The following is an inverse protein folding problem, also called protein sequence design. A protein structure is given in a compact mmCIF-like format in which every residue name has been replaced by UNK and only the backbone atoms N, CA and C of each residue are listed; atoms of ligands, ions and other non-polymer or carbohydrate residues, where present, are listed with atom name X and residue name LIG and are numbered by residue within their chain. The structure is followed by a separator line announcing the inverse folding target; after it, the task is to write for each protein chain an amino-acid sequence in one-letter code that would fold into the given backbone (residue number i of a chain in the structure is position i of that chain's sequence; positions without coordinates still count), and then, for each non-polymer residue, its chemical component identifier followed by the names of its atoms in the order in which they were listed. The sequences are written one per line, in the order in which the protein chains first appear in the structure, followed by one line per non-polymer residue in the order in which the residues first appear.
data_IF_979927374759
#
_entry.id   IF_979927374759
#
_cell.length_a   1.000
_cell.length_b   1.000
_cell.length_c   1.000
_cell.angle_alpha   90.00
_cell.angle_beta   90.00
_cell.angle_gamma   90.00
#
_symmetry.space_group_name_H-M   'P 1'
#
loop_
_entity.id
_entity.type
_entity.pdbx_description
1 polymer ?
#
# COMPACT_ATOMS: atom_id res chain seq x y z
N UNK A 1 28.59 38.75 22.80
CA UNK A 1 28.12 38.65 21.53
C UNK A 1 28.30 37.70 20.54
N UNK A 2 29.27 37.04 20.73
CA UNK A 2 30.20 35.69 19.30
C UNK A 2 28.58 34.61 19.58
N UNK A 3 28.50 34.61 21.02
CA UNK A 3 27.67 33.00 21.25
C UNK A 3 26.04 33.82 20.77
N UNK A 4 25.39 34.98 21.25
CA UNK A 4 24.22 35.16 19.96
C UNK A 4 24.37 34.96 18.76
N UNK A 5 25.41 35.52 18.01
CA UNK A 5 25.57 35.41 16.56
C UNK A 5 25.77 34.39 16.42
N UNK A 6 25.91 33.60 16.89
CA UNK A 6 25.80 31.75 16.43
C UNK A 6 24.64 31.06 16.27
N UNK A 7 24.14 31.40 17.50
CA UNK A 7 22.73 31.03 17.55
C UNK A 7 21.72 31.88 16.73
N UNK A 8 21.77 33.01 16.52
CA UNK A 8 21.13 33.49 15.06
C UNK A 8 21.08 33.13 13.89
N UNK A 9 22.58 32.43 13.23
CA UNK A 9 22.79 31.91 12.23
C UNK A 9 22.66 30.60 12.39
N UNK A 10 22.41 30.00 13.36
CA UNK A 10 21.78 28.60 13.00
C UNK A 10 20.27 28.43 13.33
N UNK A 11 19.50 29.23 13.76
CA UNK A 11 18.26 29.72 13.36
C UNK A 11 17.90 30.36 12.06
N UNK A 12 18.62 30.71 11.28
CA UNK A 12 19.06 31.09 9.95
C UNK A 12 18.51 29.89 9.19
N UNK A 13 19.76 29.06 9.53
CA UNK A 13 19.91 27.52 8.94
C UNK A 13 18.63 26.99 9.28
N UNK A 14 18.11 26.75 10.63
CA UNK A 14 17.07 25.48 10.31
C UNK A 14 15.89 26.12 9.76
N UNK A 15 15.56 27.64 9.29
CA UNK A 15 14.36 28.53 8.98
C UNK A 15 14.66 28.28 7.30
N UNK A 16 15.87 28.44 6.81
CA UNK A 16 16.30 28.25 5.31
C UNK A 16 16.01 26.80 4.96
N UNK A 17 16.29 25.65 5.60
CA UNK A 17 16.05 24.16 5.36
C UNK A 17 14.64 24.06 5.55
N UNK A 18 13.70 24.36 6.63
CA UNK A 18 12.40 24.63 6.57
C UNK A 18 11.20 24.90 5.55
N UNK A 19 12.19 26.48 5.19
CA UNK A 19 11.15 27.06 3.80
C UNK A 19 11.38 26.09 2.75
N UNK A 20 12.63 25.73 2.18
CA UNK A 20 13.16 24.89 1.37
C UNK A 20 12.30 23.83 1.40
N UNK A 21 12.14 22.85 2.06
CA UNK A 21 11.31 21.59 2.31
C UNK A 21 9.58 21.86 2.43
N UNK A 22 9.10 23.16 2.65
CA UNK A 22 8.28 23.41 2.55
C UNK A 22 7.82 23.31 1.26
N UNK A 23 8.26 24.44 0.82
CA UNK A 23 8.16 24.71 -0.48
C UNK A 23 8.35 23.45 -1.63
N UNK A 24 9.13 22.54 -1.48
CA UNK A 24 9.65 21.31 -2.29
C UNK A 24 8.20 20.31 -2.27
N UNK A 25 8.19 20.27 -0.61
CA UNK A 25 7.38 19.33 -0.59
C UNK A 25 5.97 19.91 -0.87
N UNK A 26 5.38 21.25 -0.89
CA UNK A 26 4.15 21.94 -1.44
C UNK A 26 4.16 21.32 -3.61
N UNK A 27 5.68 21.82 -3.97
CA UNK A 27 5.20 21.50 -5.16
C UNK A 27 4.87 20.02 -5.47
N UNK A 28 5.82 19.02 -5.12
CA UNK A 28 5.20 17.68 -4.98
C UNK A 28 4.41 17.32 -5.06
N UNK A 29 3.82 17.51 -3.46
CA UNK A 29 2.31 16.80 -3.34
C UNK A 29 1.62 17.75 -4.20
N UNK A 30 1.67 19.59 -4.76
CA UNK A 30 0.61 19.69 -6.04
C UNK A 30 0.48 18.60 -6.75
N UNK A 31 1.35 18.38 -7.60
CA UNK A 31 1.65 17.92 -8.63
C UNK A 31 1.40 16.03 -8.29
N UNK A 32 1.74 15.83 -7.23
CA UNK A 32 1.45 14.56 -6.63
C UNK A 32 -0.34 14.41 -6.84
N UNK A 33 -0.48 15.24 -6.20
CA UNK A 33 -1.86 15.45 -5.51
C UNK A 33 -2.54 15.35 -7.02
N UNK A 34 -2.62 15.96 -7.96
CA UNK A 34 -3.36 15.72 -9.46
C UNK A 34 -3.16 14.45 -10.17
N UNK A 35 -1.82 13.97 -9.77
CA UNK A 35 -1.86 12.78 -11.04
C UNK A 35 -2.45 11.66 -9.98
N UNK A 36 -2.40 11.71 -8.44
CA UNK A 36 -2.95 11.15 -7.71
C UNK A 36 -4.51 11.14 -7.73
N UNK A 37 -4.98 11.77 -8.05
CA UNK A 37 -6.48 12.28 -8.16
C UNK A 37 -7.03 11.87 -9.12
N UNK A 38 -6.17 12.25 -10.61
CA UNK A 38 -6.63 11.15 -11.94
C UNK A 38 -6.46 9.95 -12.37
N UNK A 39 -5.72 9.57 -10.92
CA UNK A 39 -5.42 7.82 -11.11
C UNK A 39 -6.76 7.59 -10.39
N UNK A 40 -6.56 7.54 -9.24
CA UNK A 40 -8.09 7.60 -8.28
C UNK A 40 -9.38 7.47 -9.63
N UNK A 41 -9.59 8.80 -9.94
CA UNK A 41 -11.00 9.09 -10.84
C UNK A 41 -10.78 8.01 -11.92
N UNK A 42 -9.86 7.20 -12.74
CA UNK A 42 -9.35 6.60 -13.95
C UNK A 42 -9.39 5.09 -13.79
N UNK A 43 -9.28 4.50 -12.01
CA UNK A 43 -9.45 3.30 -11.82
C UNK A 43 -10.95 3.21 -11.57
N UNK A 44 -11.63 4.37 -10.47
CA UNK A 44 -12.98 4.20 -10.54
C UNK A 44 -13.92 4.18 -11.66
N UNK A 45 -13.71 4.98 -12.46
CA UNK A 45 -14.15 4.70 -14.11
C UNK A 45 -14.19 3.06 -14.73
N UNK A 46 -13.06 3.07 -14.43
CA UNK A 46 -12.52 1.68 -15.86
C UNK A 46 -13.44 0.44 -14.32
N UNK A 47 -13.53 0.27 -13.40
CA UNK A 47 -14.46 -0.55 -12.68
C UNK A 47 -15.46 -0.27 -12.53
N UNK A 48 -16.20 1.04 -13.14
CA UNK A 48 -17.73 1.43 -12.82
C UNK A 48 -18.11 0.57 -14.40
N UNK A 49 -17.24 0.70 -15.37
CA UNK A 49 -17.25 0.71 -16.45
C UNK A 49 -17.38 -1.01 -16.43
N UNK A 50 -16.17 -2.09 -15.93
CA UNK A 50 -16.32 -3.20 -16.16
C UNK A 50 -17.90 -3.89 -15.25
N UNK A 51 -18.47 -3.25 -14.62
CA UNK A 51 -19.52 -3.39 -13.48
C UNK A 51 -20.84 -3.19 -14.11
N UNK A 52 -20.62 -2.36 -15.32
CA UNK A 52 -21.97 -1.92 -16.29
C UNK A 52 -21.78 -2.85 -17.57
N UNK A 53 -20.83 -3.63 -17.56
CA UNK A 53 -19.96 -4.70 -18.80
C UNK A 53 -19.56 -5.84 -18.66
N UNK A 54 -19.98 -6.68 -17.90
CA UNK A 54 -19.58 -8.18 -17.43
C UNK A 54 -18.45 -8.49 -18.47
N UNK A 55 -18.89 -8.37 -19.59
CA UNK A 55 -18.23 -9.04 -20.30
C UNK A 55 -16.35 -8.60 -20.90
N UNK A 56 -16.59 -7.41 -20.48
CA UNK A 56 -15.52 -6.62 -20.33
C UNK A 56 -14.15 -7.80 -19.35
N UNK A 57 -14.58 -8.67 -18.58
CA UNK A 57 -13.91 -9.85 -17.75
C UNK A 57 -13.28 -10.62 -18.97
N UNK A 58 -13.74 -11.37 -19.82
CA UNK A 58 -13.06 -11.78 -20.51
C UNK A 58 -11.82 -11.12 -21.41
N UNK A 59 -12.01 -9.81 -21.50
CA UNK A 59 -10.66 -9.03 -22.11
C UNK A 59 -9.55 -9.77 -21.33
N UNK A 60 -9.45 -10.16 -20.10
CA UNK A 60 -8.33 -9.83 -19.11
C UNK A 60 -7.16 -10.51 -19.59
N UNK A 61 -6.87 -11.77 -20.48
CA UNK A 61 -5.92 -12.32 -21.31
C UNK A 61 -5.40 -11.20 -22.02
N UNK A 62 -6.29 -10.10 -23.17
CA UNK A 62 -5.61 -9.52 -23.90
C UNK A 62 -5.18 -8.36 -23.02
N UNK A 63 -5.64 -7.74 -21.91
CA UNK A 63 -4.83 -6.96 -21.40
C UNK A 63 -3.77 -7.47 -20.09
N UNK A 64 -3.68 -8.42 -19.90
CA UNK A 64 -2.43 -9.29 -19.59
C UNK A 64 -1.34 -8.78 -20.99
N UNK A 65 -1.42 -9.20 -22.11
CA UNK A 65 -0.84 -9.72 -23.11
C UNK A 65 -0.40 -7.68 -23.43
N UNK A 66 -1.35 -7.16 -23.62
CA UNK A 66 -0.74 -5.42 -23.27
C UNK A 66 -0.10 -5.21 -22.57
N UNK A 67 -0.51 -5.09 -20.86
CA UNK A 67 0.73 -5.35 -19.88
C UNK A 67 2.04 -5.45 -20.09
N UNK A 68 2.25 -6.85 -20.33
CA UNK A 68 3.57 -7.44 -20.41
C UNK A 68 4.51 -6.93 -22.11
N UNK A 69 3.26 -6.90 -22.55
CA UNK A 69 4.08 -5.70 -23.96
C UNK A 69 4.72 -4.57 -23.83
N UNK A 70 4.08 -3.90 -23.28
CA UNK A 70 4.13 -2.37 -22.67
C UNK A 70 5.63 -2.43 -22.17
N UNK A 71 5.66 -3.30 -20.84
CA UNK A 71 6.67 -3.42 -19.60
C UNK A 71 8.02 -3.88 -20.63
N UNK A 72 7.82 -4.97 -21.66
CA UNK A 72 8.91 -4.90 -22.24
C UNK A 72 9.17 -4.65 -23.53
N UNK A 73 8.23 -3.57 -24.16
CA UNK A 73 8.54 -2.68 -25.19
C UNK A 73 9.41 -1.20 -24.38
N UNK A 74 9.23 -0.85 -23.17
CA UNK A 74 9.61 0.34 -22.59
C UNK A 74 10.96 -0.36 -21.57
N UNK A 75 11.46 -1.55 -21.73
CA UNK A 75 12.47 -2.27 -21.18
C UNK A 75 12.52 -2.29 -19.46
N UNK A 76 11.40 -2.63 -18.82
CA UNK A 76 11.47 -1.68 -17.46
C UNK A 76 10.42 -3.61 -16.91
N UNK A 77 10.52 -4.02 -17.77
CA UNK A 77 10.13 -5.53 -17.30
C UNK A 77 10.69 -6.46 -15.40
N UNK A 78 9.72 -6.32 -14.47
CA UNK A 78 10.77 -6.54 -13.45
C UNK A 78 10.21 -5.65 -12.39
N UNK A 79 10.30 -4.35 -12.52
CA UNK A 79 10.51 -2.77 -12.32
C UNK A 79 9.10 -2.79 -11.79
N UNK A 80 9.11 -2.30 -10.45
CA UNK A 80 8.10 -1.85 -8.73
C UNK A 80 8.03 -1.32 -8.13
N UNK A 81 7.42 -1.74 -7.37
CA UNK A 81 7.75 -0.81 -5.54
C UNK A 81 9.22 -0.63 -5.51
N UNK A 82 9.29 -1.76 -5.57
CA UNK A 82 11.13 -2.10 -4.95
C UNK A 82 12.03 -1.65 -5.45
N UNK A 83 11.54 -1.19 -6.97
CA UNK A 83 12.23 -0.05 -7.43
C UNK A 83 12.41 1.21 -7.28
N UNK A 84 11.47 1.73 -6.42
CA UNK A 84 11.29 3.19 -5.91
C UNK A 84 12.36 3.25 -4.24
N UNK A 85 11.59 1.98 -4.04
CA UNK A 85 12.71 1.56 -1.93
C UNK A 85 13.94 1.75 -2.72
N UNK A 86 14.79 1.02 -3.32
CA UNK A 86 16.18 0.85 -4.12
C UNK A 86 16.66 2.35 -4.34
N UNK A 87 15.85 3.04 -4.88
CA UNK A 87 16.33 4.71 -5.22
C UNK A 87 15.84 5.64 -3.99
N UNK A 88 15.63 5.34 -3.06
CA UNK A 88 15.47 5.84 -1.49
C UNK A 88 16.52 5.31 -1.05
N UNK A 89 17.41 3.76 -0.99
CA UNK A 89 18.50 3.41 0.15
C UNK A 89 19.82 3.34 -1.04
N UNK A 90 19.90 3.35 -2.28
CA UNK A 90 20.72 3.28 -3.25
C UNK A 90 20.83 4.76 -4.27
N UNK A 91 19.99 5.34 -4.07
CA UNK A 91 20.22 6.62 -5.10
C UNK A 91 19.95 6.10 -6.81
N UNK A 92 19.46 5.04 -6.67
CA UNK A 92 19.25 4.30 -8.53
C UNK A 92 18.23 5.19 -8.51
N UNK A 93 18.54 5.31 -10.27
CA UNK A 93 17.50 6.42 -10.59
C UNK A 93 16.26 5.16 -10.43
N UNK A 94 14.85 6.40 -10.68
CA UNK A 94 13.82 6.10 -10.90
C UNK A 94 13.10 6.38 -12.59
N UNK A 95 13.10 5.21 -13.49
CA UNK A 95 13.44 5.81 -14.99
C UNK A 95 11.76 6.52 -15.06
N UNK A 96 11.86 7.50 -16.01
CA UNK A 96 10.71 8.44 -16.36
C UNK A 96 9.23 7.44 -16.58
N UNK A 97 9.29 6.57 -17.44
CA UNK A 97 8.18 5.51 -18.16
C UNK A 97 8.14 4.79 -17.17
N UNK A 98 8.21 5.11 -15.86
CA UNK A 98 7.82 3.94 -14.93
C UNK A 98 6.50 4.24 -14.42
N UNK A 99 5.96 5.93 -14.61
CA UNK A 99 5.13 6.55 -13.86
C UNK A 99 3.75 6.21 -14.78
N UNK A 100 3.62 7.08 -16.09
CA UNK A 100 2.89 6.67 -16.90
C UNK A 100 2.06 5.14 -17.30
N UNK A 101 3.54 4.03 -16.96
CA UNK A 101 3.36 2.42 -17.62
C UNK A 101 2.20 1.80 -16.44
N UNK A 102 2.95 2.58 -15.09
CA UNK A 102 2.32 1.54 -13.74
C UNK A 102 0.72 2.40 -13.52
N UNK A 103 0.32 3.88 -14.04
CA UNK A 103 -0.74 4.61 -13.84
C UNK A 103 -1.94 3.47 -15.56
N UNK A 104 -1.32 3.47 -16.33
CA UNK A 104 -2.01 3.02 -17.11
C UNK A 104 -2.27 1.23 -16.88
N UNK A 105 -1.25 0.37 -16.99
CA UNK A 105 -1.79 -0.67 -16.63
C UNK A 105 -2.52 -1.23 -15.63
N UNK A 106 -1.98 -0.14 -14.47
CA UNK A 106 -3.08 -0.77 -13.24
C UNK A 106 -4.36 -0.45 -13.54
N UNK A 107 -5.00 0.71 -14.31
CA UNK A 107 -6.05 0.83 -14.90
C UNK A 107 -6.49 -0.18 -15.72
N UNK A 108 -5.96 -0.67 -16.53
CA UNK A 108 -5.98 -2.02 -17.26
C UNK A 108 -6.35 -3.10 -16.54
N UNK A 109 -5.73 -3.10 -15.42
CA UNK A 109 -5.80 -4.32 -14.54
C UNK A 109 -7.49 -4.32 -14.30
N UNK A 110 -7.69 -3.34 -13.46
CA UNK A 110 -8.59 -2.75 -13.07
C UNK A 110 -10.36 -2.66 -13.85
N UNK A 111 -9.75 -2.25 -15.16
CA UNK A 111 -10.73 -2.68 -16.20
C UNK A 111 -11.00 -3.81 -16.67
N UNK A 112 -10.12 -4.55 -17.20
CA UNK A 112 -10.58 -6.40 -17.02
C UNK A 112 -11.36 -7.03 -16.29
N UNK A 113 -10.65 -6.59 -14.48
CA UNK A 113 -11.21 -7.60 -13.20
C UNK A 113 -9.85 -8.10 -12.71
N UNK A 114 -8.91 -7.69 -13.21
CA UNK A 114 -7.54 -8.40 -12.22
C UNK A 114 -7.86 -7.84 -10.71
N UNK A 115 -7.59 -9.57 -10.13
CA UNK A 115 -7.55 -8.35 -8.53
C UNK A 115 -6.33 -8.22 -8.03
N UNK A 116 -6.25 -7.24 -7.82
CA UNK A 116 -5.29 -6.08 -7.52
C UNK A 116 -5.94 -4.55 -6.53
N UNK A 117 -5.12 -4.17 -5.77
CA UNK A 117 -5.43 -2.85 -5.40
C UNK A 117 -4.56 -1.58 -5.87
N UNK A 118 -4.26 -0.49 -5.52
CA UNK A 118 -4.08 0.64 -6.66
C UNK A 118 -2.89 1.55 -5.34
N UNK A 119 -2.79 1.19 -4.44
CA UNK A 119 -2.22 1.91 -3.47
C UNK A 119 -0.23 1.58 -3.76
N UNK A 120 0.02 0.66 -3.84
CA UNK A 120 1.36 0.12 -4.33
C UNK A 120 1.90 0.78 -5.74
N UNK A 121 0.85 0.84 -7.10
CA UNK A 121 1.06 1.61 -7.84
C UNK A 121 1.13 3.08 -7.74
N UNK A 122 0.18 3.82 -6.66
CA UNK A 122 0.62 5.36 -6.09
C UNK A 122 1.79 5.68 -4.94
N UNK A 123 2.59 4.36 -4.59
CA UNK A 123 3.79 4.79 -4.17
C UNK A 123 4.58 4.49 -5.20
N UNK A 124 4.76 4.10 -6.36
CA UNK A 124 5.48 4.06 -7.74
C UNK A 124 5.56 5.57 -8.51
N UNK A 125 4.46 5.73 -8.70
CA UNK A 125 3.76 7.06 -9.16
C UNK A 125 4.31 8.13 -8.21
N UNK A 126 4.33 8.35 -7.34
CA UNK A 126 4.77 9.36 -6.15
C UNK A 126 6.07 9.44 -6.20
N UNK A 127 6.72 7.92 -5.73
CA UNK A 127 8.11 8.17 -6.36
C UNK A 127 8.42 8.57 -7.21
N UNK A 128 8.20 7.93 -8.40
CA UNK A 128 8.70 8.83 -9.83
C UNK A 128 8.50 10.19 -9.81
N UNK A 129 7.63 10.60 -9.41
CA UNK A 129 7.10 12.19 -9.49
C UNK A 129 8.27 12.91 -8.54
N UNK A 130 8.34 12.53 -7.32
CA UNK A 130 9.08 13.21 -6.37
C UNK A 130 10.63 12.98 -6.76
N UNK A 131 10.96 11.98 -7.35
CA UNK A 131 12.48 11.64 -7.63
C UNK A 131 12.52 12.84 -8.85
N UNK A 132 11.94 12.64 -10.17
CA UNK A 132 12.10 13.67 -11.17
C UNK A 132 11.61 14.86 -10.74
N UNK A 133 10.69 15.37 -10.14
CA UNK A 133 10.66 17.32 -9.55
C UNK A 133 12.07 17.30 -8.44
N UNK A 134 12.66 16.83 -8.05
CA UNK A 134 13.64 16.58 -7.20
C UNK A 134 14.68 16.68 -7.80
N UNK A 135 15.29 16.21 -8.85
CA UNK A 135 16.08 15.91 -10.73
C UNK A 135 15.85 17.38 -11.40
N UNK A 136 14.62 18.36 -11.83
CA UNK A 136 14.18 19.32 -12.47
C UNK A 136 14.75 20.43 -11.47
N UNK A 137 14.85 20.34 -10.07
CA UNK A 137 15.02 21.20 -9.14
C UNK A 137 16.78 21.31 -8.92
N UNK A 138 17.11 20.51 -9.78
CA UNK A 138 18.74 20.28 -8.91
C UNK A 138 19.49 20.25 -8.15
N UNK A 139 18.42 19.62 -7.17
CA UNK A 139 18.58 18.90 -5.91
C UNK A 139 19.80 17.94 -5.89
N UNK A 140 20.41 17.70 -4.72
CA UNK A 140 21.68 17.36 -4.65
C UNK A 140 21.27 15.86 -4.28
N UNK A 141 22.39 14.55 -3.99
CA UNK A 141 22.62 13.25 -4.30
C UNK A 141 21.45 12.85 -2.72
N UNK A 142 22.04 14.17 -1.95
CA UNK A 142 21.22 13.76 -0.26
C UNK A 142 20.07 13.79 -0.34
N UNK A 143 19.34 15.10 -1.27
CA UNK A 143 18.04 15.61 -1.09
C UNK A 143 17.24 14.42 -2.08
N UNK A 144 17.31 14.05 -2.87
CA UNK A 144 16.61 13.31 -3.90
C UNK A 144 16.02 12.10 -3.02
N UNK A 145 16.71 11.57 -2.15
CA UNK A 145 15.47 10.24 -1.53
C UNK A 145 14.69 11.13 -0.74
N UNK A 146 14.77 12.53 -0.08
CA UNK A 146 13.46 12.88 0.98
C UNK A 146 12.79 13.22 -0.71
N UNK A 147 12.96 13.77 -1.67
CA UNK A 147 12.23 14.47 -2.69
C UNK A 147 10.99 13.12 -3.32
N UNK A 148 11.94 11.76 -3.56
CA UNK A 148 11.32 10.95 -4.17
C UNK A 148 9.90 10.15 -2.54
N UNK A 149 10.42 10.30 -1.34
CA UNK A 149 9.59 10.35 -0.08
C UNK A 149 8.46 10.95 -0.18
N UNK A 150 8.55 12.34 -0.28
CA UNK A 150 7.40 13.67 -0.65
C UNK A 150 6.27 13.47 -1.79
N UNK A 151 6.83 12.61 -2.92
CA UNK A 151 6.10 12.32 -3.89
C UNK A 151 5.21 10.70 -3.69
N UNK A 152 5.92 10.04 -2.52
CA UNK A 152 5.34 8.95 -2.80
C UNK A 152 4.18 8.75 -1.17
N UNK A 153 4.57 10.14 -0.73
CA UNK A 153 3.68 10.27 0.63
C UNK A 153 2.31 11.25 -0.04
N UNK A 154 2.57 12.22 -0.54
CA UNK A 154 1.72 13.17 -1.35
C UNK A 154 0.70 12.46 -2.46
N UNK A 155 0.93 11.50 -3.24
CA UNK A 155 0.44 10.78 -4.24
C UNK A 155 -0.68 9.87 -3.36
N UNK A 156 -0.21 8.93 -2.45
CA UNK A 156 -0.75 8.21 -1.31
C UNK A 156 -1.71 8.68 -0.35
N UNK A 157 -1.24 9.58 -0.07
CA UNK A 157 -2.77 11.03 0.52
C UNK A 157 -3.73 11.36 -0.06
N UNK A 158 -3.62 11.73 -1.65
CA UNK A 158 -4.39 12.29 -2.72
C UNK A 158 -5.17 11.11 -3.07
N UNK A 159 -4.58 9.52 -3.21
CA UNK A 159 -5.68 8.38 -3.37
C UNK A 159 -5.95 8.01 -2.23
N UNK A 160 -5.78 7.99 -0.92
CA UNK A 160 -6.17 7.29 0.05
C UNK A 160 -7.47 8.61 0.79
N UNK A 161 -6.63 9.56 0.74
CA UNK A 161 -7.51 9.89 1.81
C UNK A 161 -7.10 10.40 3.30
N UNK A 162 -6.10 9.87 3.21
CA UNK A 162 -5.06 9.49 4.97
C UNK A 162 -3.98 10.55 5.23
N UNK A 163 -3.63 11.39 5.47
CA UNK A 163 -2.42 12.22 4.91
C UNK A 163 -1.59 11.92 6.48
N UNK A 164 -1.64 11.92 7.39
CA UNK A 164 -1.41 11.53 8.44
C UNK A 164 0.12 10.15 8.26
N UNK A 165 -1.16 9.38 7.70
CA UNK A 165 -0.81 7.88 7.33
C UNK A 165 0.37 7.59 6.43
N UNK A 166 -0.15 8.26 5.13
CA UNK A 166 0.81 8.82 4.27
C UNK A 166 2.31 9.01 3.89
N UNK A 167 2.32 10.22 5.33
CA UNK A 167 3.71 10.43 5.55
C UNK A 167 4.39 9.71 6.57
N UNK A 168 3.18 8.51 7.86
CA UNK A 168 4.49 7.71 8.22
C UNK A 168 4.68 6.78 7.67
N UNK A 169 3.85 6.15 6.93
CA UNK A 169 4.34 5.03 5.89
C UNK A 169 5.10 5.37 4.72
N UNK A 170 5.28 6.51 4.16
CA UNK A 170 6.73 6.85 3.53
C UNK A 170 7.72 7.00 3.99
N UNK A 171 7.72 7.08 5.72
CA UNK A 171 8.93 7.22 6.52
C UNK A 171 9.32 5.67 6.54
N UNK A 172 7.93 4.54 6.70
CA UNK A 172 8.29 3.68 7.74
C UNK A 172 8.62 2.90 6.81
N UNK A 173 8.21 2.65 5.26
CA UNK A 173 8.06 1.33 4.37
C UNK A 173 9.31 1.17 4.05
N UNK A 174 10.34 1.96 4.09
CA UNK A 174 11.67 2.29 3.37
C UNK A 174 12.41 0.82 4.72
N UNK A 175 12.54 1.08 5.66
CA UNK A 175 13.40 0.65 6.58
C UNK A 175 12.91 0.31 7.90
N UNK A 176 12.67 -0.64 8.23
CA UNK A 176 12.02 -1.42 9.38
C UNK A 176 12.69 -1.35 10.69
N UNK A 177 12.61 -0.93 11.93
CA UNK A 177 12.95 -0.28 12.93
C UNK A 177 13.92 1.30 12.89
N UNK A 178 13.63 1.66 12.12
CA UNK A 178 14.50 3.17 11.82
C UNK A 178 13.26 4.21 11.12
N UNK A 179 13.06 5.20 11.24
CA UNK A 179 11.98 6.53 10.83
C UNK A 179 12.82 7.36 10.33
N UNK A 180 12.83 7.83 8.91
CA UNK A 180 13.43 8.45 8.04
C UNK A 180 13.29 10.41 8.76
N UNK A 181 13.14 10.71 10.24
CA UNK A 181 12.61 12.20 10.64
C UNK A 181 13.28 13.05 9.98
N UNK A 182 14.24 12.97 9.21
CA UNK A 182 14.44 14.12 8.24
C UNK A 182 13.70 14.35 7.02
N UNK A 183 12.46 13.97 6.93
CA UNK A 183 11.52 12.96 6.28
C UNK A 183 10.03 13.81 6.50
N UNK A 184 10.41 14.01 7.79
CA UNK A 184 8.55 14.58 8.57
C UNK A 184 8.04 15.44 7.85
N UNK A 185 9.02 16.92 8.11
CA UNK A 185 8.23 18.04 7.59
C UNK A 185 7.97 18.02 5.60
N UNK A 186 8.95 17.47 4.98
CA UNK A 186 8.62 17.03 3.34
C UNK A 186 7.55 16.57 3.21
N UNK A 187 7.66 15.01 3.99
CA UNK A 187 6.42 14.55 3.74
C UNK A 187 5.26 15.32 3.66
N UNK A 188 4.62 15.20 5.68
CA UNK A 188 3.54 15.84 6.11
C UNK A 188 2.74 17.23 5.36
N UNK A 189 4.08 17.69 4.58
CA UNK A 189 3.50 19.14 3.73
C UNK A 189 2.90 18.29 2.02
N UNK A 190 3.95 17.42 1.83
CA UNK A 190 3.48 16.98 0.36
C UNK A 190 2.03 15.89 0.44
N UNK A 191 1.50 15.25 1.78
CA UNK A 191 0.46 14.78 2.03
C UNK A 191 -0.35 15.76 2.40
N UNK A 192 -0.22 17.08 3.13
CA UNK A 192 -1.25 17.33 2.79
C UNK A 192 -1.70 18.35 2.09
N UNK A 193 -0.74 19.08 1.30
CA UNK A 193 -1.11 19.73 -0.22
C UNK A 193 -1.52 18.66 -1.01
N UNK A 194 -1.46 17.46 -1.14
CA UNK A 194 -1.78 16.19 -1.93
C UNK A 194 -3.17 15.69 -1.81
N UNK A 195 -3.51 15.55 -0.58
CA UNK A 195 -5.03 15.89 -0.05
C UNK A 195 -5.91 16.63 -0.05
N UNK A 196 -5.37 18.04 0.19
CA UNK A 196 -6.42 18.64 -0.85
C UNK A 196 -6.62 19.38 -1.92
N UNK A 197 -5.46 18.98 -3.04
CA UNK A 197 -6.05 19.19 -4.20
C UNK A 197 -6.79 18.10 -4.27
N UNK A 198 -6.60 16.49 -4.16
CA UNK A 198 -7.11 15.45 -4.12
C UNK A 198 -9.32 15.78 -4.04
N UNK A 199 -8.78 16.48 -3.02
CA UNK A 199 -10.31 17.08 -2.14
C UNK A 199 -11.14 17.88 -3.15
N UNK A 200 -10.77 18.86 -3.63
CA UNK A 200 -10.53 19.97 -4.82
C UNK A 200 -10.78 19.62 -5.87
N UNK A 201 -10.18 18.47 -6.03
CA UNK A 201 -10.65 17.69 -7.47
C UNK A 201 -12.31 16.09 -7.57
N UNK A 202 -12.38 16.36 -6.29
CA UNK A 202 -13.86 15.66 -5.89
C UNK A 202 -13.41 14.44 -5.55
N UNK A 203 -12.41 14.20 -4.65
CA UNK A 203 -11.66 12.54 -4.32
C UNK A 203 -12.48 12.67 -3.06
N UNK A 204 -13.16 11.71 -2.61
CA UNK A 204 -13.74 11.55 -1.41
C UNK A 204 -12.12 11.24 -0.78
N UNK A 205 -12.58 11.17 1.30
CA UNK A 205 -11.25 10.31 1.83
C UNK A 205 -11.87 9.16 2.26
N UNK A 206 -10.64 7.97 2.23
CA UNK A 206 -11.74 6.56 2.71
C UNK A 206 -11.92 6.64 4.24
N UNK A 207 -13.02 6.39 4.31
CA UNK A 207 -13.78 6.31 5.85
C UNK A 207 -14.47 4.88 6.10
N UNK A 208 -14.73 4.44 7.03
CA UNK A 208 -15.26 3.56 7.42
C UNK A 208 -15.82 3.70 8.82
N UNK A 209 -17.40 3.52 9.59
CA UNK A 209 -18.19 3.37 10.38
C UNK A 209 -18.58 2.25 10.88
N UNK A 210 -17.70 2.10 12.03
CA UNK A 210 -18.22 0.83 12.66
C UNK A 210 -18.04 0.68 14.24
N UNK A 211 -18.82 0.28 15.23
CA UNK A 211 -18.73 0.47 16.41
C UNK A 211 -18.22 -0.47 17.12
N UNK A 212 -17.31 0.64 17.81
CA UNK A 212 -16.64 0.39 19.04
C UNK A 212 -16.67 -0.22 20.25
N UNK A 213 -16.37 -1.38 20.76
CA UNK A 213 -16.60 -1.71 22.25
C UNK A 213 -15.85 -0.97 23.10
N UNK A 214 -16.17 -0.46 24.48
CA UNK A 214 -15.62 -0.10 25.56
C UNK A 214 -14.39 -0.70 25.70
N UNK A 215 -13.11 -0.31 25.75
CA UNK A 215 -12.17 -0.45 26.60
C UNK A 215 -12.51 -1.34 27.88
N UNK A 216 -12.35 -2.81 27.55
CA UNK A 216 -12.22 -3.78 29.06
C UNK A 216 -11.51 -4.84 28.41
N UNK A 217 -10.85 -6.00 29.81
CA UNK A 217 -10.36 -6.89 29.79
C UNK A 217 -10.50 -8.03 29.10
N UNK A 218 -11.70 -8.45 28.82
CA UNK A 218 -12.33 -9.47 28.13
C UNK A 218 -12.04 -9.57 26.35
N UNK A 219 -12.52 -8.28 26.55
CA UNK A 219 -12.30 -7.83 24.94
C UNK A 219 -10.64 -7.77 24.31
N UNK A 220 -9.86 -7.41 25.03
CA UNK A 220 -8.70 -7.12 25.14
C UNK A 220 -7.60 -8.49 24.79
N UNK A 221 -8.30 -9.40 25.45
CA UNK A 221 -7.62 -10.36 25.27
C UNK A 221 -8.29 -11.21 24.06
N UNK A 222 -9.43 -11.03 23.62
CA UNK A 222 -9.79 -11.61 22.65
C UNK A 222 -8.95 -10.97 21.27
N UNK A 223 -9.07 -9.93 21.44
CA UNK A 223 -7.98 -9.34 20.47
C UNK A 223 -6.24 -9.70 20.34
N UNK A 224 -6.08 -9.62 21.40
CA UNK A 224 -4.69 -10.72 20.87
C UNK A 224 -4.48 -11.75 20.65
N UNK A 225 -5.59 -12.70 21.25
CA UNK A 225 -5.62 -14.15 20.37
C UNK A 225 -5.94 -13.67 18.78
N UNK A 226 -6.54 -12.78 18.17
CA UNK A 226 -7.25 -12.46 17.04
C UNK A 226 -6.21 -11.54 16.27
N UNK A 227 -5.09 -11.13 16.72
CA UNK A 227 -4.18 -10.32 16.26
C UNK A 227 -2.79 -11.70 16.16
N UNK A 228 -2.39 -12.82 17.07
CA UNK A 228 -1.83 -13.35 16.89
C UNK A 228 -2.09 -14.56 15.37
N UNK A 229 -3.50 -14.58 15.11
CA UNK A 229 -4.07 -15.37 13.88
C UNK A 229 -3.83 -14.36 12.74
N UNK A 230 -4.09 -12.98 12.68
CA UNK A 230 -3.88 -11.97 11.99
C UNK A 230 -2.45 -11.67 11.06
N UNK A 231 -1.62 -12.09 12.36
CA UNK A 231 -0.12 -12.24 11.79
C UNK A 231 0.16 -13.25 11.34
N UNK A 232 -0.45 -14.52 11.58
CA UNK A 232 -0.07 -15.85 10.67
C UNK A 232 -0.92 -15.76 9.35
N UNK A 233 -1.95 -14.83 9.37
CA UNK A 233 -2.50 -14.57 7.70
C UNK A 233 -1.67 -13.35 6.91
N UNK A 234 -1.01 -12.80 7.74
CA UNK A 234 -0.25 -11.92 6.80
C UNK A 234 1.20 -12.16 6.69
N UNK A 235 1.71 -13.49 7.07
CA UNK A 235 2.66 -14.42 6.12
C UNK A 235 1.93 -15.05 5.51
N UNK A 236 0.96 -15.57 5.38
CA UNK A 236 0.04 -16.61 4.33
C UNK A 236 0.12 -15.69 3.59
N UNK A 237 -0.24 -14.18 2.88
CA UNK A 237 -0.29 -13.62 2.31
C UNK A 237 0.68 -13.03 1.44
N UNK A 238 1.63 -12.76 2.10
CA UNK A 238 2.89 -12.66 1.83
C UNK A 238 3.87 -13.75 1.28
N UNK A 239 4.20 -14.72 1.75
CA UNK A 239 4.15 -16.09 1.38
C UNK A 239 3.47 -16.69 0.03
N UNK A 240 2.33 -16.37 -0.19
CA UNK A 240 1.46 -16.90 -0.82
C UNK A 240 1.57 -16.02 -2.45
N UNK A 241 1.69 -14.74 -2.24
CA UNK A 241 1.96 -13.92 -3.51
C UNK A 241 3.68 -14.28 -4.16
N UNK A 242 4.55 -14.11 -3.06
CA UNK A 242 6.02 -14.58 -3.68
C UNK A 242 6.16 -15.58 -4.14
N UNK A 243 5.86 -17.24 -3.78
CA UNK A 243 5.70 -18.51 -4.25
C UNK A 243 4.58 -18.62 -5.47
N UNK A 244 3.86 -18.07 -5.75
CA UNK A 244 3.10 -17.76 -6.94
C UNK A 244 3.75 -17.28 -7.86
N UNK A 245 4.20 -15.84 -7.80
CA UNK A 245 4.97 -15.03 -8.26
C UNK A 245 6.43 -15.78 -9.17
N UNK A 246 7.49 -16.78 -7.89
CA UNK A 246 8.25 -17.36 -8.27
C UNK A 246 7.64 -18.97 -9.25
N UNK A 247 6.26 -19.38 -9.17
CA UNK A 247 6.13 -20.88 -9.54
C UNK A 247 5.65 -19.99 -11.14
N UNK A 248 4.91 -19.18 -10.94
CA UNK A 248 4.86 -18.21 -12.48
C UNK A 248 5.69 -18.20 -13.24
N UNK A 249 6.69 -17.39 -12.92
CA UNK A 249 7.64 -17.39 -13.57
C UNK A 249 8.62 -18.71 -14.02
N UNK A 250 9.05 -19.72 -13.10
CA UNK A 250 9.40 -21.13 -13.59
C UNK A 250 8.07 -21.87 -14.65
N UNK A 251 7.37 -21.43 -14.71
CA UNK A 251 6.28 -22.66 -15.97
C UNK A 251 6.25 -21.64 -17.13
N UNK A 252 6.25 -20.31 -16.86
CA UNK A 252 6.09 -19.54 -17.99
C UNK A 252 6.93 -18.30 -18.19
N UNK A 253 8.11 -18.58 -18.91
CA UNK A 253 9.11 -17.29 -18.91
C UNK A 253 9.38 -16.14 -19.67
N UNK A 254 7.82 -16.55 -20.85
CA UNK A 254 7.93 -15.40 -21.39
C UNK A 254 6.49 -14.40 -20.40
N UNK A 255 6.79 -13.63 -20.35
CA UNK A 255 5.84 -12.56 -19.42
C UNK A 255 4.28 -12.11 -20.07
N UNK A 256 4.90 -12.10 -21.57
CA UNK A 256 3.50 -12.03 -22.19
C UNK A 256 2.26 -13.24 -22.29
N UNK A 257 2.79 -14.89 -22.61
CA UNK A 257 2.39 -15.75 -22.60
C UNK A 257 1.77 -15.60 -20.73
N UNK A 258 2.61 -15.94 -19.66
CA UNK A 258 2.13 -16.05 -18.44
C UNK A 258 0.97 -14.94 -18.17
N UNK A 259 1.11 -13.65 -18.20
CA UNK A 259 0.18 -12.54 -17.96
C UNK A 259 -1.38 -13.08 -18.70
N UNK A 260 -1.20 -13.42 -19.68
CA UNK A 260 -2.34 -14.43 -20.99
C UNK A 260 -2.83 -15.40 -19.75
N UNK A 261 -2.39 -16.59 -19.23
CA UNK A 261 -2.92 -17.22 -18.64
C UNK A 261 -3.14 -17.35 -17.41
N UNK A 262 -2.59 -16.39 -16.73
CA UNK A 262 -2.84 -15.67 -15.22
C UNK A 262 -4.18 -15.49 -16.04
N UNK A 263 -4.61 -14.37 -16.53
CA UNK A 263 -5.99 -14.12 -16.71
C UNK A 263 -7.00 -14.48 -17.28
N UNK A 264 -6.37 -15.71 -17.87
CA UNK A 264 -7.85 -17.13 -18.19
C UNK A 264 -7.64 -18.05 -17.11
N UNK A 265 -6.65 -18.18 -16.02
CA UNK A 265 -7.31 -18.57 -15.13
C UNK A 265 -7.99 -17.86 -13.92
N UNK A 266 -7.93 -16.68 -14.12
CA UNK A 266 -8.71 -15.86 -13.11
C UNK A 266 -10.52 -15.70 -13.49
N UNK A 267 -10.50 -15.65 -15.00
CA UNK A 267 -11.98 -16.03 -15.79
C UNK A 267 -12.17 -17.13 -15.34
N UNK A 268 -11.54 -18.11 -15.36
CA UNK A 268 -12.02 -19.42 -14.87
C UNK A 268 -12.77 -19.47 -13.54
N UNK A 269 -11.40 -19.28 -12.44
CA UNK A 269 -12.10 -19.41 -10.78
C UNK A 269 -13.08 -18.27 -10.90
N UNK A 270 -13.25 -17.16 -11.73
CA UNK A 270 -15.00 -16.07 -11.42
C UNK A 270 -15.89 -17.10 -11.82
N UNK A 271 -15.88 -17.76 -12.97
CA UNK A 271 -16.79 -18.32 -13.28
C UNK A 271 -17.34 -19.55 -12.58
N UNK A 272 -16.29 -20.25 -12.32
CA UNK A 272 -16.09 -21.29 -11.22
C UNK A 272 -16.88 -21.29 -9.83
N UNK A 273 -17.04 -19.86 -9.23
CA UNK A 273 -17.33 -19.33 -8.05
C UNK A 273 -18.92 -18.85 -8.42
N UNK A 274 -19.08 -18.38 -9.36
CA UNK A 274 -20.14 -17.69 -9.78
C UNK A 274 -19.95 -15.95 -9.30
N UNK A 275 -19.30 -15.73 -8.49
CA UNK A 275 -19.35 -14.47 -8.20
C UNK A 275 -17.97 -13.37 -8.71
N UNK A 276 -18.56 -12.18 -8.87
CA UNK A 276 -17.12 -11.06 -8.91
C UNK A 276 -16.34 -10.18 -7.75
N UNK A 277 -16.81 -10.74 -6.63
CA UNK A 277 -16.53 -10.50 -5.64
C UNK A 277 -14.93 -10.43 -4.86
N UNK A 278 -14.12 -11.04 -5.66
CA UNK A 278 -12.60 -11.12 -5.45
C UNK A 278 -11.69 -10.60 -6.77
N UNK A 279 -12.68 -9.84 -7.86
CA UNK A 279 -11.83 -9.42 -8.94
C UNK A 279 -11.78 -7.69 -8.09
N UNK A 280 -11.23 -7.16 -8.77
CA UNK A 280 -10.43 -5.68 -8.54
C UNK A 280 -10.07 -5.61 -6.79
N UNK A 281 -10.20 -4.20 -6.66
CA UNK A 281 -9.79 -3.75 -5.27
C UNK A 281 -10.87 -4.98 -3.88
N UNK A 282 -12.17 -4.96 -4.27
CA UNK A 282 -13.04 -5.88 -3.63
C UNK A 282 -13.51 -4.54 -2.44
N UNK A 283 -14.02 -2.98 -2.81
CA UNK A 283 -13.91 -2.09 -1.53
C UNK A 283 -15.03 -2.59 -0.75
N UNK A 284 -16.20 -3.27 -1.57
CA UNK A 284 -17.42 -3.57 -1.25
C UNK A 284 -17.78 -4.45 -0.22
N UNK A 285 -16.89 -5.71 -0.76
CA UNK A 285 -16.59 -6.82 0.20
C UNK A 285 -15.73 -6.06 1.58
N UNK A 286 -14.91 -5.42 1.54
CA UNK A 286 -14.34 -4.66 2.64
C UNK A 286 -15.76 -4.17 3.43
N UNK A 287 -16.52 -2.96 2.19
CA UNK A 287 -17.62 -2.25 3.59
C UNK A 287 -18.74 -3.42 4.13
N UNK A 288 -18.79 -4.51 3.53
CA UNK A 288 -19.45 -5.37 4.16
C UNK A 288 -18.93 -6.59 5.23
N UNK A 289 -17.86 -6.57 5.25
CA UNK A 289 -17.19 -7.43 6.10
C UNK A 289 -17.02 -6.23 7.56
N UNK A 290 -16.77 -4.96 7.45
CA UNK A 290 -16.82 -4.13 8.34
C UNK A 290 -18.26 -3.60 9.18
N UNK A 291 -19.38 -4.12 8.27
CA UNK A 291 -20.59 -4.20 8.80
C UNK A 291 -21.33 -5.61 9.47
N UNK A 292 -20.31 -6.78 9.24
CA UNK A 292 -20.39 -7.74 10.55
C UNK A 292 -20.60 -8.90 9.31
N UNK A 293 -20.56 -8.49 7.82
CA UNK A 293 -21.20 -9.51 6.88
C UNK A 293 -19.63 -10.42 6.34
N UNK A 294 -19.44 -11.22 6.22
CA UNK A 294 -18.05 -12.03 5.65
C UNK A 294 -18.52 -14.03 5.41
N UNK A 295 -18.04 -13.79 4.11
CA UNK A 295 -18.00 -15.56 3.71
C UNK A 295 -16.59 -15.90 4.38
N UNK A 296 -16.89 -17.16 5.04
CA UNK A 296 -15.52 -17.84 5.91
C UNK A 296 -14.46 -17.87 5.00
N UNK A 297 -14.60 -17.81 3.40
CA UNK A 297 -13.67 -18.59 2.84
C UNK A 297 -12.78 -17.37 1.92
N UNK A 298 -13.78 -16.23 2.11
CA UNK A 298 -13.28 -15.06 1.22
C UNK A 298 -12.02 -14.45 1.65
N UNK A 299 -11.67 -14.27 2.37
CA UNK A 299 -10.11 -14.35 2.68
C UNK A 299 -8.74 -14.89 1.96
N UNK A 300 -9.60 -16.07 1.77
CA UNK A 300 -8.16 -17.21 0.99
C UNK A 300 -8.68 -16.71 0.06
N UNK A 301 -10.40 -16.79 -0.93
CA UNK A 301 -10.36 -16.58 -2.04
C UNK A 301 -9.33 -15.12 -2.95
N UNK A 302 -9.40 -14.14 -2.00
CA UNK A 302 -8.95 -12.87 -2.26
C UNK A 302 -7.69 -13.52 -2.52
N UNK A 303 -6.65 -13.62 -1.50
CA UNK A 303 -5.57 -13.90 -1.57
C UNK A 303 -5.11 -15.10 -3.06
N UNK A 304 -5.90 -16.00 -3.17
CA UNK A 304 -5.58 -16.87 -4.81
C UNK A 304 -5.84 -16.01 -5.74
N UNK A 305 -6.96 -15.21 -5.71
CA UNK A 305 -7.10 -14.39 -7.03
C UNK A 305 -5.50 -13.08 -7.37
N UNK A 306 -5.27 -12.85 -5.56
CA UNK A 306 -4.66 -11.33 -6.06
C UNK A 306 -3.11 -12.15 -6.20
N UNK A 307 -2.66 -12.98 -5.58
CA UNK A 307 -1.76 -13.67 -6.10
C UNK A 307 -1.40 -14.13 -7.26
N UNK A 308 -2.44 -14.99 -8.40
CA UNK A 308 -2.61 -15.05 -9.82
C UNK A 308 -2.34 -14.19 -10.22
N UNK A 309 -3.44 -12.80 -9.87
CA UNK A 309 -3.03 -11.73 -11.05
C UNK A 309 -1.94 -10.78 -10.86
N UNK A 310 -1.06 -10.81 -9.70
CA UNK A 310 -0.07 -10.10 -9.46
C UNK A 310 1.41 -10.98 -9.68
N UNK A 311 1.56 -12.46 -9.52
CA UNK A 311 2.28 -13.58 -9.82
C UNK A 311 2.47 -13.20 -11.05
N UNK A 312 1.40 -13.55 -11.89
CA UNK A 312 1.71 -13.56 -13.31
C UNK A 312 1.67 -11.95 -14.23
N UNK A 313 2.16 -11.03 -13.37
CA UNK A 313 2.81 -9.65 -14.09
C UNK A 313 1.78 -8.71 -14.22
N UNK A 314 0.31 -8.65 -14.26
CA UNK A 314 -0.67 -7.95 -14.00
C UNK A 314 0.35 -7.11 -13.12
N UNK A 315 -0.60 -5.46 -13.40
CA UNK A 315 0.28 -4.20 -12.65
C UNK A 315 -1.00 -3.77 -11.70
N UNK A 316 -0.91 -3.69 -10.64
CA UNK A 316 -1.69 -3.27 -9.12
C UNK A 316 -0.64 -2.63 -8.00
N UNK A 317 -1.41 -2.54 -7.04
CA UNK A 317 -1.08 -3.02 -5.55
C UNK A 317 -1.48 -4.28 -4.59
N UNK A 318 -0.40 -4.63 -3.97
CA UNK A 318 -0.86 -5.31 -2.94
C UNK A 318 -1.71 -5.15 -1.59
N UNK A 319 -2.12 -3.58 -1.04
CA UNK A 319 -2.34 -3.05 0.04
C UNK A 319 -3.98 -3.18 0.24
N UNK A 320 -4.54 -3.03 -0.78
CA UNK A 320 -6.13 -2.91 -0.22
C UNK A 320 -6.14 -4.57 -0.59
N UNK A 321 -5.92 -5.59 -1.51
CA UNK A 321 -5.94 -6.58 -1.27
C UNK A 321 -5.47 -7.53 0.57
N UNK A 322 -4.52 -6.90 1.18
CA UNK A 322 -4.06 -7.06 2.45
C UNK A 322 -5.14 -6.48 3.39
N UNK A 323 -6.11 -5.35 3.57
CA UNK A 323 -7.34 -4.92 3.84
C UNK A 323 -8.28 -5.94 3.83
N UNK A 324 -8.60 -6.27 2.50
CA UNK A 324 -9.51 -7.73 2.16
C UNK A 324 -9.53 -8.74 2.85
N UNK A 325 -8.43 -9.04 2.88
CA UNK A 325 -8.03 -10.61 3.83
C UNK A 325 -7.70 -10.24 5.04
N UNK A 326 -7.10 -9.21 5.70
CA UNK A 326 -7.57 -8.96 7.10
C UNK A 326 -9.18 -8.43 7.23
N UNK A 327 -10.36 -7.44 6.28
CA UNK A 327 -11.20 -7.44 7.14
C UNK A 327 -12.12 -8.74 7.32
N UNK A 328 -12.08 -9.66 5.75
CA UNK A 328 -12.63 -10.97 6.10
C UNK A 328 -12.54 -11.79 6.87
N UNK A 329 -10.99 -11.86 7.10
CA UNK A 329 -10.75 -12.89 8.07
C UNK A 329 -10.75 -12.66 9.45
N UNK A 330 -11.03 -11.08 9.84
CA UNK A 330 -10.97 -10.49 11.05
C UNK A 330 -12.80 -10.68 11.49
N UNK A 331 -13.10 -10.68 10.32
CA UNK A 331 -14.77 -10.57 10.62
C UNK A 331 -15.23 -12.44 11.17
N UNK A 332 -14.52 -13.29 10.28
CA UNK A 332 -15.09 -14.72 10.18
C UNK A 332 -14.31 -15.27 11.79
N UNK A 333 -13.31 -14.87 11.99
CA UNK A 333 -12.84 -15.20 13.27
C UNK A 333 -13.25 -14.40 14.35
N UNK A 334 -13.38 -13.58 14.51
CA UNK A 334 -13.72 -12.63 15.27
C UNK A 334 -15.20 -12.93 15.76
N UNK A 335 -16.50 -13.11 15.15
CA UNK A 335 -17.30 -14.09 15.47
C UNK A 335 -17.08 -15.35 16.04
N UNK A 336 -16.29 -16.23 15.82
CA UNK A 336 -15.98 -17.24 16.09
C UNK A 336 -15.79 -17.15 17.79
N UNK A 337 -14.82 -16.39 17.95
CA UNK A 337 -14.57 -15.40 18.98
C UNK A 337 -15.13 -15.11 19.87
N UNK A 338 -16.14 -14.35 19.84
CA UNK A 338 -17.32 -13.87 20.26
C UNK A 338 -17.20 -12.18 20.48
N UNK A 339 -15.88 -11.74 19.46
CA UNK A 339 -16.44 -10.41 19.28
C UNK A 339 -17.39 -10.05 17.97
N UNK A 340 -17.55 -8.71 18.56
CA UNK A 340 -18.43 -8.27 17.13
C UNK A 340 -17.86 -7.95 15.77
N UNK A 341 -18.59 -8.67 14.78
CA UNK A 341 -17.88 -8.91 13.78
C UNK A 341 -17.41 -8.00 12.94
N UNK A 342 -18.16 -6.64 12.94
CA UNK A 342 -17.50 -5.79 12.14
C UNK A 342 -16.25 -5.15 12.96
N UNK A 343 -16.20 -4.72 14.39
CA UNK A 343 -15.17 -4.15 15.06
C UNK A 343 -13.68 -4.76 14.78
N UNK A 344 -14.17 -6.62 14.76
CA UNK A 344 -13.05 -7.73 14.29
C UNK A 344 -12.33 -7.76 13.15
N UNK A 345 -13.16 -7.28 12.35
CA UNK A 345 -13.08 -7.18 10.92
C UNK A 345 -12.01 -5.96 10.38
N UNK A 346 -12.20 -4.94 11.30
CA UNK A 346 -11.27 -3.42 11.85
C UNK A 346 -10.15 -3.93 12.26
N UNK A 347 -9.97 -4.59 13.30
CA UNK A 347 -8.89 -5.08 13.39
C UNK A 347 -8.10 -6.13 12.57
N UNK A 348 -8.92 -6.59 11.92
CA UNK A 348 -8.15 -7.85 11.04
C UNK A 348 -7.84 -6.97 9.86
N UNK A 349 -7.68 -5.94 9.43
CA UNK A 349 -8.18 -5.06 8.05
C UNK A 349 -6.18 -4.41 8.79
N UNK A 350 -6.39 -3.85 9.55
CA UNK A 350 -5.27 -2.86 10.33
C UNK A 350 -3.91 -3.75 10.70
N UNK A 351 -4.66 -5.30 11.23
CA UNK A 351 -3.39 -5.81 11.80
C UNK A 351 -2.43 -6.82 10.83
N UNK A 352 -3.29 -7.40 9.51
CA UNK A 352 -2.65 -7.63 8.45
C UNK A 352 -2.13 -7.18 7.71
N UNK A 353 -2.40 -6.02 7.26
CA UNK A 353 -1.83 -4.91 6.60
C UNK A 353 -0.60 -4.75 7.22
N UNK A 354 -0.53 -4.24 8.71
CA UNK A 354 0.31 -3.81 9.40
C UNK A 354 1.60 -5.28 9.10
N UNK A 355 1.23 -6.05 9.53
CA UNK A 355 2.52 -7.49 9.57
C UNK A 355 2.63 -7.60 8.20
N UNK A 356 2.11 -7.26 7.43
CA UNK A 356 2.57 -7.74 6.02
C UNK A 356 3.12 -6.67 5.17
N UNK A 357 3.28 -5.34 5.85
CA UNK A 357 3.91 -4.21 5.38
C UNK A 357 5.34 -3.69 6.34
N UNK A 358 5.10 -4.63 7.06
CA UNK A 358 6.14 -4.32 8.71
C UNK A 358 6.06 -2.43 8.84
N UNK A 359 4.78 -2.29 8.72
CA UNK A 359 5.07 -0.74 9.52
C UNK A 359 3.83 -0.25 10.43
N UNK A 360 4.23 -0.68 11.94
CA UNK A 360 3.50 -0.98 12.53
C UNK A 360 3.25 0.67 13.30
N UNK A 361 3.69 1.99 13.55
CA UNK A 361 3.51 3.09 13.51
C UNK A 361 2.31 3.83 12.43
N UNK A 362 2.47 3.64 11.13
CA UNK A 362 1.82 3.90 10.08
C UNK A 362 0.48 2.90 10.17
N UNK A 363 0.37 1.74 10.75
CA UNK A 363 -1.08 1.09 10.65
C UNK A 363 -2.07 1.72 11.72
N UNK A 364 -1.59 1.60 12.71
CA UNK A 364 -1.91 2.50 14.05
C UNK A 364 -2.55 4.01 13.61
N UNK A 365 -1.66 4.64 13.14
CA UNK A 365 -2.45 6.24 12.70
C UNK A 365 -3.35 6.03 11.16
N UNK A 366 -3.06 4.98 10.44
CA UNK A 366 -4.02 4.63 9.63
C UNK A 366 -5.52 4.11 10.24
N UNK A 367 -5.21 3.35 11.52
CA UNK A 367 -6.79 2.73 12.14
C UNK A 367 -7.34 4.47 12.92
N UNK A 368 -6.59 5.16 13.32
CA UNK A 368 -7.38 6.63 13.32
C UNK A 368 -7.89 6.90 12.51
N UNK A 369 -6.96 7.23 11.26
CA UNK A 369 -7.85 7.87 9.71
C UNK A 369 -9.02 6.96 9.49
N UNK A 370 -9.29 5.90 9.38
CA UNK A 370 -10.34 5.28 8.63
C UNK A 370 -11.06 4.81 9.96
N UNK A 371 -11.17 4.59 11.09
CA UNK A 371 -12.42 4.23 11.82
C UNK A 371 -12.42 5.44 13.18
N UNK A 372 -11.19 6.48 13.55
CA UNK A 372 -11.33 7.34 14.67
C UNK A 372 -10.80 6.90 15.41
N UNK A 373 -10.50 7.61 16.82
CA UNK A 373 -9.38 7.50 17.84
C UNK A 373 -9.78 6.33 18.70
N UNK A 374 -11.55 6.11 18.91
CA UNK A 374 -12.16 5.41 20.28
C UNK A 374 -11.54 4.05 20.88
N UNK A 375 -11.17 3.50 19.26
CA UNK A 375 -10.44 2.15 19.85
C UNK A 375 -8.96 2.03 19.49
N UNK A 376 -8.44 3.00 19.31
CA UNK A 376 -6.45 3.05 19.04
C UNK A 376 -6.25 2.04 19.92
N UNK A 377 -6.16 1.73 21.27
CA UNK A 377 -5.25 0.85 21.85
C UNK A 377 -5.41 -0.26 21.38
N UNK A 378 -6.68 -1.22 21.32
CA UNK A 378 -6.87 -2.32 20.77
C UNK A 378 -5.94 -2.24 19.10
N UNK A 379 -5.98 -1.03 18.58
CA UNK A 379 -5.33 -1.11 17.13
C UNK A 379 -3.95 -1.29 17.21
N UNK A 380 -3.31 -0.58 18.69
CA UNK A 380 -2.00 -0.46 18.85
C UNK A 380 -1.39 -1.47 19.11
N UNK A 381 -2.37 -2.32 20.38
CA UNK A 381 -1.88 -3.47 20.67
C UNK A 381 -1.88 -4.97 19.52
N UNK A 382 -3.23 -4.57 18.48
CA UNK A 382 -2.82 -5.92 17.35
C UNK A 382 -2.37 -5.32 16.40
N UNK A 383 -1.59 -4.45 16.11
CA UNK A 383 -0.11 -3.75 15.35
C UNK A 383 1.18 -4.44 16.13
N UNK A 384 1.03 -3.86 17.26
CA UNK A 384 2.21 -4.60 17.70
C UNK A 384 2.24 -5.81 17.95
N UNK A 385 0.96 -6.93 17.78
CA UNK A 385 1.34 -8.13 17.61
C UNK A 385 1.53 -8.49 16.46
N UNK A 386 0.80 -8.23 15.48
CA UNK A 386 0.66 -8.64 14.33
C UNK A 386 2.52 -8.33 13.94
N UNK A 387 2.72 -7.42 13.76
CA UNK A 387 4.31 -6.46 13.99
C UNK A 387 5.90 -8.03 13.76
N UNK A 388 5.55 -8.01 15.16
CA UNK A 388 6.39 -9.19 16.10
C UNK A 388 6.40 -10.31 15.44
N UNK A 389 4.80 -10.87 15.48
CA UNK A 389 4.88 -12.36 15.01
C UNK A 389 4.90 -12.56 13.21
N UNK A 390 5.29 -11.69 12.69
CA UNK A 390 5.11 -11.89 11.23
C UNK A 390 6.42 -11.96 10.68
N UNK A 391 7.76 -11.67 11.88
CA UNK A 391 8.72 -12.17 11.53
C UNK A 391 10.02 -11.43 10.67
N UNK A 392 9.90 -11.70 9.78
CA UNK A 392 10.90 -11.01 8.41
C UNK A 392 10.32 -11.35 7.25
N UNK A 393 9.03 -12.05 7.31
CA UNK A 393 8.33 -11.96 6.18
C UNK A 393 7.55 -10.38 5.99
N UNK A 394 7.37 -9.98 4.73
CA UNK A 394 6.84 -8.61 3.97
C UNK A 394 6.58 -8.33 2.42
N UNK A 395 5.63 -7.04 1.65
CA UNK A 395 4.98 -7.45 0.48
C UNK A 395 6.69 -7.07 -0.03
N UNK A 396 7.68 -5.65 0.28
CA UNK A 396 8.35 -5.51 -0.51
C UNK A 396 9.60 -5.68 -0.15
N UNK A 397 10.22 -6.47 -1.34
CA UNK A 397 11.72 -7.44 -0.75
C UNK A 397 12.88 -6.49 -0.84
N UNK A 398 12.76 -5.71 -1.62
CA UNK A 398 13.80 -4.37 -1.00
C UNK A 398 13.48 -3.20 0.33
N UNK A 399 12.46 -3.73 0.64
CA UNK A 399 12.77 -3.16 2.25
C UNK A 399 13.93 -4.24 3.64
N UNK A 400 14.76 -3.28 3.97
CA UNK A 400 15.46 -3.40 5.14
C UNK A 400 15.14 -3.60 6.48
N UNK A 401 15.54 -4.63 7.06
CA UNK A 401 15.18 -4.74 8.60
C UNK A 401 16.72 -4.31 9.17
N UNK A 402 16.70 -3.21 10.00
CA UNK A 402 17.84 -3.09 10.26
C UNK A 402 17.92 -3.50 11.92
N UNK A 403 16.73 -3.75 12.32
CA UNK A 403 17.15 -4.13 13.89
C UNK A 403 15.87 -5.20 14.23
N UNK A 404 16.71 -5.90 14.90
CA UNK A 404 15.46 -7.60 15.14
C UNK A 404 14.16 -7.07 15.68
N UNK A 405 13.50 -7.43 15.21
CA UNK A 405 11.84 -7.27 15.75
C UNK A 405 11.74 -8.11 17.66
N UNK A 406 12.54 -8.67 17.80
CA UNK A 406 12.68 -9.30 19.04
C UNK A 406 14.17 -8.89 19.92
N UNK A 407 15.22 -8.72 19.30
CA UNK A 407 16.19 -7.90 20.28
C UNK A 407 16.62 -6.74 19.71
N UNK A 408 17.01 -6.24 20.88
CA UNK A 408 18.01 -4.71 20.36
C UNK A 408 19.47 -4.71 19.92
N UNK A 409 19.00 -5.85 18.55
CA UNK A 409 20.25 -6.02 17.79
C UNK A 409 20.20 -5.93 16.59
N UNK A 410 21.46 -4.52 15.96
CA UNK A 410 21.66 -4.83 14.78
C UNK A 410 21.76 -5.80 13.82
N UNK A 411 20.84 -5.99 12.56
CA UNK A 411 21.06 -6.94 11.94
C UNK A 411 21.27 -6.80 10.17
N UNK A 412 20.28 -5.67 9.84
CA UNK A 412 20.42 -4.83 8.48
C UNK A 412 20.69 -6.60 7.39
N UNK A 413 19.55 -7.27 7.50
CA UNK A 413 18.65 -8.04 6.64
C UNK A 413 17.72 -7.41 5.70
N UNK A 414 17.65 -7.88 4.32
CA UNK A 414 16.53 -7.88 3.12
C UNK A 414 15.09 -8.58 4.02
N UNK A 415 13.59 -8.46 3.58
CA UNK A 415 12.79 -9.22 4.56
C UNK A 415 12.91 -10.34 3.22
N UNK A 416 12.58 -11.73 3.25
CA UNK A 416 12.41 -12.96 3.06
C UNK A 416 13.64 -13.28 2.97
N UNK A 417 14.65 -12.85 3.90
CA UNK A 417 16.05 -14.03 3.80
C UNK A 417 16.38 -15.02 5.31
#
# INVERSE_FOLDING_TARGET
MEGLRKYLERIGLYADAMLKWLVIGGLVGGVGGVVGALFHLGVSYATEVRLAHPWVLYLLPAGGLVIAGLYKLCKLEGRGTNAVIESVHFGKEVPVLLVPLIFVSTVITHLCGGSAGREGAALQIGGGIGYRTGRLLHLGEKDLPLATLCGMSGVFSALFGTPLTATVFALEVISVGVLYYAGLVPCITAAMVGYLVSLWMGVPPTRFTVVMPALDGWTLLLVVVLAILCALVSILFCRGLHVTEHLAERLMKNSCLRAAAGGAVIIALTLLLDTTDYNGAGMDVISRALAGEASGWAWLLKLLFTAVTIGCGFKGGEVVPSFFVGATFGCAAGALLGLPPGFAAAIGLVAVFCGAVNCPIASVVLSVELFGADAMLYFAIACAISYVLSGYCGLYSSQTILYSKLKAEFINVHTHE
#
